data_IF_175323214199
#
_entry.id   IF_175323214199
#
_cell.length_a   1.000
_cell.length_b   1.000
_cell.length_c   1.000
_cell.angle_alpha   90.00
_cell.angle_beta   90.00
_cell.angle_gamma   90.00
#
_symmetry.space_group_name_H-M   'P 1'
#
loop_
_entity.id
_entity.type
_entity.pdbx_description
1 polymer ?
#
# COMPACT_ATOMS: atom_id res chain seq x y z
N UNK A 1 -13.29 -5.99 -23.17
CA UNK A 1 -13.27 -4.36 -23.37
C UNK A 1 -12.38 -4.48 -21.91
N UNK A 2 -11.14 -3.64 -22.83
CA UNK A 2 -9.42 -3.62 -21.81
C UNK A 2 -10.08 -2.81 -20.12
N UNK A 3 -10.12 -4.08 -18.91
CA UNK A 3 -9.77 -3.52 -17.72
C UNK A 3 -9.18 -2.60 -17.78
N UNK A 4 -8.66 -0.89 -17.46
CA UNK A 4 -8.44 -0.11 -17.27
C UNK A 4 -8.00 -0.22 -15.78
N UNK A 5 -7.14 -0.47 -15.01
CA UNK A 5 -6.78 -0.87 -13.79
C UNK A 5 -6.99 0.68 -13.51
N UNK A 6 -7.35 1.53 -12.47
CA UNK A 6 -7.93 2.53 -12.19
C UNK A 6 -6.91 2.33 -11.00
N UNK A 7 -5.71 3.43 -11.47
CA UNK A 7 -4.78 3.50 -9.71
C UNK A 7 -5.00 5.21 -9.30
N UNK A 8 -4.90 4.64 -7.98
CA UNK A 8 -4.93 6.24 -7.20
C UNK A 8 -3.79 6.39 -6.80
N UNK A 9 -3.01 7.85 -6.34
CA UNK A 9 -2.13 7.68 -5.20
C UNK A 9 -2.74 7.75 -3.99
N UNK A 10 -1.62 7.24 -2.71
CA UNK A 10 -1.66 7.31 -1.81
C UNK A 10 -0.24 8.16 -0.87
N UNK A 11 -0.22 9.04 -0.04
CA UNK A 11 1.15 9.32 0.57
C UNK A 11 0.92 9.17 2.06
N UNK A 12 1.77 8.27 2.89
CA UNK A 12 1.75 7.83 4.30
C UNK A 12 3.17 8.16 4.70
N UNK A 13 3.39 8.53 6.01
CA UNK A 13 4.76 8.58 6.36
C UNK A 13 5.07 6.56 7.10
N UNK A 14 6.38 6.82 6.33
CA UNK A 14 7.07 5.59 6.54
C UNK A 14 7.72 5.49 8.44
N UNK A 15 6.31 4.56 8.98
CA UNK A 15 6.45 3.97 10.43
C UNK A 15 7.86 3.94 10.78
N UNK A 16 9.32 3.72 10.08
CA UNK A 16 10.56 3.43 10.32
C UNK A 16 11.38 4.61 10.08
N UNK A 17 10.98 5.65 9.32
CA UNK A 17 11.99 6.69 9.06
C UNK A 17 11.31 7.82 9.62
N UNK A 18 9.93 7.81 9.37
CA UNK A 18 8.63 9.58 9.38
C UNK A 18 8.92 9.95 8.02
N UNK A 19 9.92 9.38 7.16
CA UNK A 19 9.79 10.35 5.39
C UNK A 19 8.19 9.63 4.59
N UNK A 20 8.20 10.36 4.07
CA UNK A 20 6.86 10.60 3.60
C UNK A 20 7.17 9.78 1.83
N UNK A 21 6.46 8.77 1.94
CA UNK A 21 6.17 8.13 0.75
C UNK A 21 4.91 8.21 0.10
N UNK A 22 5.47 8.50 -1.30
CA UNK A 22 4.24 8.33 -2.29
C UNK A 22 4.01 6.93 -3.33
N UNK A 23 3.30 6.39 -3.82
CA UNK A 23 3.03 5.16 -4.62
C UNK A 23 1.88 5.16 -5.06
N UNK A 24 1.41 4.00 -5.98
CA UNK A 24 -0.10 4.16 -6.82
C UNK A 24 -0.53 2.74 -6.39
N UNK A 25 -1.77 2.76 -5.68
CA UNK A 25 -2.62 1.60 -5.52
C UNK A 25 -3.71 1.52 -6.68
N UNK A 26 -3.83 0.25 -6.88
CA UNK A 26 -4.71 -0.55 -7.40
C UNK A 26 -6.09 -0.12 -7.22
N UNK A 27 -7.19 0.31 -7.55
CA UNK A 27 -8.61 0.82 -6.99
C UNK A 27 -9.19 -0.46 -7.00
N UNK A 28 -8.74 -1.61 -7.79
CA UNK A 28 -9.69 -2.72 -7.46
C UNK A 28 -8.80 -3.54 -6.69
N UNK A 29 -9.80 -4.01 -5.10
CA UNK A 29 -9.62 -5.04 -4.65
C UNK A 29 -9.75 -6.13 -5.09
N UNK A 30 -8.75 -6.67 -5.50
CA UNK A 30 -8.85 -8.17 -5.86
C UNK A 30 -9.50 -8.49 -5.04
N UNK A 31 -10.96 -9.38 -4.80
CA UNK A 31 -11.83 -10.13 -4.03
C UNK A 31 -10.70 -11.65 -4.03
N UNK A 32 -9.88 -12.12 -4.54
CA UNK A 32 -8.81 -12.94 -4.54
C UNK A 32 -7.34 -12.44 -3.93
N UNK A 33 -7.16 -11.44 -3.50
CA UNK A 33 -5.93 -11.02 -2.01
C UNK A 33 -7.02 -11.47 -1.13
N UNK A 34 -6.37 -12.42 -0.83
CA UNK A 34 -7.27 -12.82 0.84
C UNK A 34 -7.26 -11.87 1.69
N UNK A 35 -6.37 -10.54 1.87
CA UNK A 35 -6.16 -9.56 2.59
C UNK A 35 -6.48 -8.11 2.09
N UNK A 36 -6.31 -8.09 0.94
CA UNK A 36 -6.69 -6.96 0.63
C UNK A 36 -5.35 -5.92 0.44
N UNK A 37 -3.85 -6.67 0.91
CA UNK A 37 -2.94 -5.80 1.01
C UNK A 37 -2.31 -5.31 -0.13
N UNK A 38 -1.17 -4.38 -0.19
CA UNK A 38 -0.74 -4.39 -1.48
C UNK A 38 1.13 -3.74 -0.67
N UNK A 39 1.79 -4.22 -1.04
CA UNK A 39 2.87 -4.15 -1.03
C UNK A 39 3.43 -2.82 -1.78
N UNK A 40 4.22 -1.93 -0.91
CA UNK A 40 5.10 -0.80 -1.16
C UNK A 40 6.99 -0.77 -0.65
N UNK A 41 7.56 -0.70 -1.72
CA UNK A 41 8.74 -0.50 -1.40
C UNK A 41 9.40 0.67 -1.04
N UNK A 42 9.53 0.98 0.23
CA UNK A 42 10.08 2.45 0.77
C UNK A 42 11.38 3.06 0.56
N UNK A 43 11.88 3.51 0.03
CA UNK A 43 13.17 3.87 0.09
C UNK A 43 14.52 4.51 0.89
N UNK A 44 13.18 5.20 1.45
CA UNK A 44 14.00 6.03 3.11
C UNK A 44 14.53 4.64 3.81
N UNK A 45 13.41 3.73 4.16
CA UNK A 45 14.30 2.49 5.25
C UNK A 45 14.92 1.30 4.59
N UNK A 46 14.70 1.24 3.50
CA UNK A 46 14.90 0.06 2.81
C UNK A 46 14.32 -0.95 2.52
N UNK A 47 12.85 -0.55 3.18
CA UNK A 47 11.78 -1.58 3.64
C UNK A 47 10.50 -1.61 2.60
N UNK A 48 9.35 -3.10 2.69
CA UNK A 48 8.37 -2.89 2.11
C UNK A 48 7.48 -2.49 3.59
N UNK A 49 6.38 -1.96 3.17
CA UNK A 49 5.38 -1.50 3.68
C UNK A 49 4.10 -2.31 3.10
N UNK A 50 2.87 -2.49 4.07
CA UNK A 50 1.77 -3.19 3.16
C UNK A 50 0.46 -2.37 3.87
N UNK A 51 -0.24 -1.99 2.29
CA UNK A 51 -1.12 -0.88 2.60
C UNK A 51 -2.71 -1.88 2.77
N UNK A 52 -3.33 -1.45 3.66
CA UNK A 52 -4.66 -1.95 2.53
C UNK A 52 -5.40 -1.38 1.53
N UNK A 53 -6.02 -2.03 0.82
CA UNK A 53 -6.63 -1.26 -0.41
C UNK A 53 -7.84 -0.97 -0.02
N UNK A 54 -8.50 -1.53 0.83
CA UNK A 54 -10.05 -1.10 0.68
C UNK A 54 -10.23 0.70 2.12
N UNK A 55 -8.99 1.10 2.33
CA UNK A 55 -8.98 1.85 4.11
C UNK A 55 -7.46 2.79 3.80
N UNK A 56 -6.82 2.22 2.56
CA UNK A 56 -5.62 3.01 2.63
C UNK A 56 -4.48 3.37 3.55
N UNK A 57 -4.88 2.35 4.64
CA UNK A 57 -3.98 2.34 5.96
C UNK A 57 -2.77 1.20 5.57
N UNK A 58 -2.09 1.96 5.92
CA UNK A 58 -0.37 1.40 6.32
C UNK A 58 -0.69 0.10 7.13
N UNK A 59 -0.64 -1.17 7.26
CA UNK A 59 -0.80 -2.56 8.29
C UNK A 59 0.98 -2.07 8.54
N UNK A 60 0.74 -2.11 9.79
CA UNK A 60 2.25 -3.04 10.16
C UNK A 60 2.14 -4.09 10.66
N UNK A 61 3.23 -5.16 10.09
CA UNK A 61 3.00 -6.57 10.67
C UNK A 61 3.45 -6.70 11.92
N UNK A 62 3.86 -5.95 12.91
CA UNK A 62 4.34 -6.26 14.27
C UNK A 62 3.37 -6.13 14.93
N UNK A 63 2.21 -5.82 15.15
CA UNK A 63 0.95 -6.17 15.93
C UNK A 63 -0.01 -7.50 16.18
N UNK A 64 1.01 -8.39 16.40
CA UNK A 64 0.04 -9.64 17.19
C UNK A 64 0.59 -9.74 18.04
#
# INVERSE_FOLDING_TARGET
>A
MADRRAWHPIIFSCPTTGDRVQALLPDEASESLADNLYSISCAGCDGIHFVNLRTDAVVDPKRS
#
